data_IF_384192760732
#
_entry.id   IF_384192760732
#
_cell.length_a   1.000
_cell.length_b   1.000
_cell.length_c   1.000
_cell.angle_alpha   90.00
_cell.angle_beta   90.00
_cell.angle_gamma   90.00
#
_symmetry.space_group_name_H-M   'P 1'
#
loop_
_entity.id
_entity.type
_entity.pdbx_description
1 polymer ?
#
# COMPACT_ATOMS: atom_id res chain seq x y z
N UNK A 1 21.96 4.23 8.94
CA UNK A 1 21.13 3.89 7.39
C UNK A 1 21.71 2.22 7.08
N UNK A 2 20.40 1.41 6.53
CA UNK A 2 21.18 0.02 5.69
C UNK A 2 21.64 0.65 4.72
N UNK A 3 22.50 0.11 4.32
CA UNK A 3 23.29 0.22 2.61
C UNK A 3 22.40 -0.24 1.55
N UNK A 4 21.84 0.76 0.88
CA UNK A 4 21.32 -0.04 -0.14
C UNK A 4 21.64 -1.10 -0.92
N UNK A 5 20.57 -1.95 -0.96
CA UNK A 5 21.15 -3.61 -1.54
C UNK A 5 22.06 -3.31 -3.52
N UNK A 6 23.54 -3.64 -3.50
CA UNK A 6 23.63 -3.08 -4.96
C UNK A 6 23.93 -4.46 -5.56
N UNK A 7 23.30 -3.49 -6.82
CA UNK A 7 23.07 -4.80 -8.27
C UNK A 7 24.20 -4.39 -9.05
N UNK A 8 24.82 -5.18 -9.41
CA UNK A 8 25.82 -5.00 -10.73
C UNK A 8 24.88 -5.22 -12.14
N UNK A 9 25.18 -4.03 -13.13
CA UNK A 9 24.77 -4.54 -14.11
C UNK A 9 25.90 -4.57 -15.23
N UNK A 10 26.14 -5.80 -15.93
CA UNK A 10 27.19 -6.17 -16.76
C UNK A 10 26.68 -5.79 -17.87
N UNK A 11 27.41 -6.15 -19.27
CA UNK A 11 27.42 -5.94 -20.38
C UNK A 11 26.53 -6.85 -21.65
N UNK A 12 26.70 -8.01 -20.59
CA UNK A 12 26.13 -9.15 -21.57
C UNK A 12 24.94 -8.99 -20.70
N UNK A 13 24.35 -7.90 -20.69
CA UNK A 13 22.93 -7.78 -19.96
C UNK A 13 22.44 -8.45 -18.45
N UNK A 14 23.50 -9.18 -18.35
CA UNK A 14 23.20 -9.94 -17.15
C UNK A 14 23.35 -9.00 -15.13
N UNK A 15 22.81 -8.98 -14.48
CA UNK A 15 22.68 -8.65 -13.30
C UNK A 15 23.16 -9.33 -12.46
N UNK A 16 23.94 -9.02 -11.26
CA UNK A 16 24.49 -9.29 -10.10
C UNK A 16 24.34 -8.88 -8.91
N UNK A 17 23.97 -9.96 -8.14
CA UNK A 17 23.04 -9.36 -6.95
C UNK A 17 24.38 -9.45 -5.53
N UNK A 18 25.14 -8.52 -5.35
CA UNK A 18 26.08 -8.57 -4.50
C UNK A 18 25.66 -9.00 -2.67
N UNK A 19 24.92 -8.78 -2.61
CA UNK A 19 24.43 -9.26 -1.16
C UNK A 19 24.26 -10.96 -1.36
N UNK A 20 23.34 -11.71 -2.52
CA UNK A 20 23.29 -13.04 -2.77
C UNK A 20 24.41 -13.31 -2.75
N UNK A 21 25.45 -12.79 -3.81
CA UNK A 21 26.60 -13.22 -5.27
C UNK A 21 26.09 -14.43 -5.87
N UNK A 22 25.11 -14.01 -6.57
CA UNK A 22 25.00 -14.45 -7.66
C UNK A 22 24.36 -13.80 -8.65
N UNK A 23 24.01 -14.20 -10.41
CA UNK A 23 23.21 -13.87 -11.07
C UNK A 23 21.87 -13.80 -10.78
N UNK A 24 21.20 -12.65 -10.76
CA UNK A 24 19.70 -12.65 -10.68
C UNK A 24 19.12 -12.16 -12.41
N UNK A 25 17.40 -12.00 -12.42
CA UNK A 25 16.90 -11.59 -13.41
C UNK A 25 16.22 -10.20 -13.46
N UNK A 26 15.41 -9.69 -14.25
CA UNK A 26 14.71 -8.57 -14.03
C UNK A 26 13.26 -8.83 -13.03
N UNK A 27 12.99 -10.00 -13.32
CA UNK A 27 12.23 -10.75 -12.34
C UNK A 27 12.20 -10.63 -10.68
N UNK A 28 13.36 -11.02 -10.90
CA UNK A 28 14.05 -10.96 -9.16
C UNK A 28 14.54 -9.54 -8.65
N UNK A 29 15.20 -8.79 -9.55
CA UNK A 29 14.66 -7.05 -9.22
C UNK A 29 13.13 -6.56 -8.84
N UNK A 30 12.96 -7.00 -9.84
CA UNK A 30 10.81 -6.57 -9.71
C UNK A 30 10.30 -7.42 -8.13
N UNK A 31 11.00 -8.82 -7.50
CA UNK A 31 10.69 -8.78 -6.10
C UNK A 31 11.28 -8.12 -5.15
N UNK A 32 12.34 -7.68 -5.46
CA UNK A 32 12.77 -6.61 -5.11
C UNK A 32 11.99 -5.30 -4.64
N UNK A 33 11.54 -5.05 -5.62
CA UNK A 33 10.32 -3.41 -5.58
C UNK A 33 9.11 -3.89 -4.99
N UNK A 34 8.52 -5.20 -4.72
CA UNK A 34 7.42 -5.77 -4.38
C UNK A 34 7.69 -5.63 -2.99
N UNK A 35 8.91 -6.11 -2.50
CA UNK A 35 9.63 -6.37 -0.61
C UNK A 35 9.55 -4.98 -0.04
N UNK A 36 9.81 -4.13 -0.96
CA UNK A 36 9.93 -2.48 -0.16
C UNK A 36 11.50 -2.49 -0.28
N UNK A 37 12.40 -3.42 -0.89
CA UNK A 37 13.83 -3.61 -0.28
C UNK A 37 14.41 -2.44 -1.47
N UNK A 38 15.38 -1.67 -0.90
CA UNK A 38 15.99 -0.61 -1.04
C UNK A 38 16.77 -1.17 -1.83
N UNK A 39 17.30 -0.79 -2.89
CA UNK A 39 18.39 -1.12 -4.02
C UNK A 39 18.93 -0.02 -4.89
N UNK A 40 20.45 -0.02 -5.36
CA UNK A 40 20.80 0.52 -6.89
C UNK A 40 21.62 0.10 -7.57
N UNK A 41 20.97 0.22 -8.80
CA UNK A 41 21.70 -0.75 -9.94
C UNK A 41 23.11 0.31 -10.65
N UNK A 42 24.17 -0.35 -10.42
CA UNK A 42 25.26 0.35 -10.66
C UNK A 42 25.76 -0.94 -12.63
N UNK A 43 26.33 0.16 -13.33
CA UNK A 43 26.67 -0.14 -14.47
C UNK A 43 28.23 -0.38 -14.07
N UNK A 44 28.61 -1.91 -14.41
CA UNK A 44 30.30 -2.27 -13.77
C UNK A 44 31.36 -1.46 -14.73
N UNK A 45 31.29 -0.96 -15.97
CA UNK A 45 31.63 -0.75 -17.01
C UNK A 45 32.02 1.04 -16.46
N UNK A 46 30.76 1.75 -16.35
CA UNK A 46 30.82 3.01 -16.59
C UNK A 46 30.48 3.98 -15.01
N UNK A 47 30.38 2.67 -13.89
CA UNK A 47 29.64 3.32 -12.69
C UNK A 47 28.37 3.98 -12.76
N UNK A 48 27.78 4.28 -14.06
CA UNK A 48 26.63 4.64 -13.91
C UNK A 48 25.45 4.63 -13.18
N UNK A 49 25.13 4.78 -12.24
CA UNK A 49 23.35 4.97 -11.48
C UNK A 49 21.97 4.26 -12.81
N UNK A 50 22.18 2.77 -12.69
CA UNK A 50 21.03 2.48 -13.90
C UNK A 50 19.54 2.33 -13.40
N UNK A 51 19.45 3.00 -12.00
CA UNK A 51 18.04 1.63 -11.28
C UNK A 51 17.34 2.57 -11.91
N UNK A 52 17.07 4.06 -12.12
CA UNK A 52 15.79 4.61 -13.03
C UNK A 52 15.55 3.30 -14.16
N UNK A 53 16.75 3.40 -15.10
CA UNK A 53 16.66 2.49 -16.31
C UNK A 53 16.02 1.37 -16.28
N UNK A 54 16.84 0.56 -15.16
CA UNK A 54 15.83 -0.85 -14.84
C UNK A 54 14.44 -0.72 -14.34
N UNK A 55 13.97 0.14 -13.59
CA UNK A 55 12.61 0.06 -13.02
C UNK A 55 11.75 0.33 -14.19
N UNK A 56 12.31 1.41 -15.43
CA UNK A 56 11.39 1.41 -16.37
C UNK A 56 10.83 0.59 -17.18
N UNK A 57 12.25 -0.62 -17.60
CA UNK A 57 12.17 -1.45 -18.03
C UNK A 57 11.20 -3.09 -17.59
N UNK A 58 11.09 -2.53 -15.83
CA UNK A 58 11.10 -3.46 -15.29
C UNK A 58 8.98 -3.11 -15.92
N UNK A 59 8.63 -1.76 -15.27
CA UNK A 59 7.23 -1.16 -15.78
C UNK A 59 7.11 -1.73 -17.27
N UNK A 60 7.82 -1.70 -18.41
CA UNK A 60 7.36 -2.45 -19.28
C UNK A 60 6.85 -3.65 -19.95
N UNK A 61 7.76 -4.18 -18.91
CA UNK A 61 7.61 -5.81 -19.05
C UNK A 61 6.08 -6.04 -18.14
N UNK A 62 5.75 -5.63 -17.14
CA UNK A 62 4.73 -5.70 -16.18
C UNK A 62 3.22 -4.89 -17.30
N UNK A 63 3.37 -3.71 -17.73
CA UNK A 63 2.01 -3.94 -18.98
C UNK A 63 2.41 -4.58 -20.13
N UNK A 64 3.42 -5.26 -20.63
CA UNK A 64 3.02 -5.87 -21.78
C UNK A 64 2.66 -7.50 -21.53
N UNK A 65 2.64 -7.71 -20.29
CA UNK A 65 2.36 -9.47 -20.12
C UNK A 65 1.63 -10.07 -19.09
N UNK A 66 0.69 -8.62 -18.61
CA UNK A 66 -0.83 -8.61 -17.68
C UNK A 66 -2.03 -7.87 -18.19
N UNK A 67 -2.56 -7.61 -17.05
CA UNK A 67 -3.46 -6.26 -17.27
C UNK A 67 -3.10 -4.89 -17.16
N UNK A 68 -2.68 -3.97 -18.30
CA UNK A 68 -2.24 -2.73 -18.64
C UNK A 68 -3.22 -1.83 -17.23
N UNK A 69 -2.21 -1.30 -16.09
CA UNK A 69 -2.54 -0.39 -15.14
C UNK A 69 -2.66 0.58 -16.07
N UNK A 70 -1.97 1.25 -17.13
CA UNK A 70 -1.63 2.56 -18.01
C UNK A 70 -2.86 2.57 -19.59
N UNK A 71 -3.58 3.30 -19.04
CA UNK A 71 -4.71 3.92 -20.42
C UNK A 71 -3.89 4.19 -21.19
N UNK A 72 -3.93 3.81 -22.97
CA UNK A 72 -3.21 4.40 -24.14
C UNK A 72 -3.52 6.33 -23.64
N UNK A 73 -4.57 7.01 -23.09
CA UNK A 73 -4.62 8.42 -22.99
C UNK A 73 -4.21 9.03 -21.46
N UNK A 74 -3.27 8.24 -20.33
CA UNK A 74 -3.13 8.59 -19.39
C UNK A 74 -1.37 8.73 -20.14
N UNK A 75 -1.30 7.56 -20.55
CA UNK A 75 0.66 7.47 -21.45
C UNK A 75 0.91 8.57 -22.38
N UNK A 76 -0.21 8.96 -23.14
CA UNK A 76 -0.23 10.21 -23.85
C UNK A 76 -0.12 11.55 -23.19
N UNK A 77 -0.98 11.70 -22.36
CA UNK A 77 -0.62 13.05 -21.39
C UNK A 77 0.46 13.03 -20.68
N UNK A 78 0.90 11.82 -19.73
CA UNK A 78 2.41 11.12 -19.64
C UNK A 78 3.43 12.30 -20.38
N UNK A 79 3.50 11.62 -21.34
CA UNK A 79 4.34 12.06 -22.90
C UNK A 79 4.63 13.15 -22.80
N UNK A 80 2.80 14.05 -22.82
CA UNK A 80 2.67 15.76 -23.74
C UNK A 80 3.44 16.39 -22.33
N UNK A 81 3.69 15.68 -20.42
CA UNK A 81 4.10 16.43 -19.92
C UNK A 81 5.39 16.66 -20.02
N UNK A 82 6.24 15.75 -20.43
CA UNK A 82 7.63 15.48 -20.03
C UNK A 82 7.93 16.92 -20.93
N UNK A 83 7.36 17.40 -22.01
CA UNK A 83 7.70 17.91 -23.53
C UNK A 83 7.14 19.93 -23.39
N UNK A 84 6.25 19.90 -21.85
CA UNK A 84 5.81 21.53 -21.26
C UNK A 84 6.74 22.03 -20.30
N UNK A 85 6.29 23.37 -19.87
CA UNK A 85 6.33 23.97 -19.24
C UNK A 85 6.26 23.31 -17.53
N UNK A 86 5.11 22.57 -17.60
CA UNK A 86 4.53 22.24 -16.18
C UNK A 86 5.31 20.86 -15.56
N UNK A 87 5.85 20.50 -16.39
CA UNK A 87 6.72 19.17 -16.22
C UNK A 87 7.39 19.02 -14.21
N UNK A 88 7.70 19.74 -14.33
CA UNK A 88 7.82 19.59 -12.24
C UNK A 88 6.68 19.67 -11.51
N UNK A 89 5.58 20.56 -12.08
CA UNK A 89 4.40 20.59 -10.88
C UNK A 89 3.69 18.94 -11.44
N UNK A 90 3.41 18.73 -12.56
CA UNK A 90 2.69 17.41 -12.79
C UNK A 90 3.34 16.14 -12.01
N UNK A 91 4.93 16.26 -12.11
CA UNK A 91 5.79 14.98 -10.99
C UNK A 91 5.43 15.22 -9.86
N UNK A 92 5.51 16.64 -8.82
CA UNK A 92 5.13 16.83 -7.96
C UNK A 92 3.56 16.61 -7.50
N UNK A 93 2.60 16.64 -8.03
CA UNK A 93 1.14 16.40 -7.95
C UNK A 93 1.27 14.49 -7.71
N UNK A 94 1.95 13.95 -9.00
CA UNK A 94 1.85 12.74 -9.39
C UNK A 94 2.34 11.88 -8.08
N UNK A 95 3.32 12.06 -7.35
CA UNK A 95 4.12 11.92 -6.29
C UNK A 95 3.33 12.01 -5.23
N UNK A 96 2.91 13.00 -4.99
CA UNK A 96 1.86 13.49 -3.72
C UNK A 96 0.89 13.01 -3.99
N UNK A 97 -0.14 12.24 -5.23
CA UNK A 97 -1.56 11.54 -5.42
C UNK A 97 -1.47 10.08 -4.46
N UNK A 98 0.37 9.50 -5.35
CA UNK A 98 0.72 8.45 -4.93
C UNK A 98 0.69 7.81 -3.35
N UNK A 99 1.39 8.72 -2.76
CA UNK A 99 1.47 8.78 -1.62
C UNK A 99 0.56 8.67 -0.91
N UNK A 100 -0.79 9.40 -1.04
CA UNK A 100 -2.35 9.74 -0.64
C UNK A 100 -2.58 8.42 -0.24
N UNK A 101 -2.84 7.97 -1.56
CA UNK A 101 -3.04 6.42 -2.03
C UNK A 101 -2.54 5.11 -1.59
N UNK A 102 -1.32 5.14 -1.41
CA UNK A 102 -0.72 4.55 -0.46
C UNK A 102 -0.97 4.31 0.77
N UNK A 103 -1.17 5.53 1.70
CA UNK A 103 -1.44 5.64 3.17
C UNK A 103 -2.71 5.39 3.19
N UNK A 104 -3.83 5.67 2.28
CA UNK A 104 -5.38 5.28 2.12
C UNK A 104 -5.77 3.57 2.07
N UNK A 105 -4.72 3.15 1.19
CA UNK A 105 -4.78 1.75 1.09
C UNK A 105 -4.51 0.93 2.58
N UNK A 106 -3.20 1.72 2.63
CA UNK A 106 -3.02 0.89 4.44
C UNK A 106 -3.97 1.12 5.41
N UNK A 107 -4.50 2.38 5.89
CA UNK A 107 -5.93 2.46 6.25
C UNK A 107 -7.24 1.75 5.96
N UNK A 108 -7.31 1.47 5.18
CA UNK A 108 -8.42 0.16 4.38
C UNK A 108 -7.68 -0.80 4.82
N UNK A 109 -6.62 -1.39 4.88
CA UNK A 109 -6.34 -3.06 5.19
C UNK A 109 -6.19 -2.90 6.43
N UNK A 110 -6.14 -2.02 7.55
CA UNK A 110 -5.98 -1.75 9.06
C UNK A 110 -7.84 -2.21 9.43
N UNK A 111 -8.26 -1.01 8.55
CA UNK A 111 -9.86 -1.23 9.31
C UNK A 111 -10.79 -2.21 8.58
N UNK A 112 -10.05 -3.07 7.56
CA UNK A 112 -10.59 -4.11 6.85
C UNK A 112 -10.23 -5.67 7.78
N UNK A 113 -9.23 -5.63 7.94
CA UNK A 113 -8.45 -6.32 9.19
C UNK A 113 -8.67 -6.44 9.86
N UNK A 114 -9.44 -5.62 10.69
CA UNK A 114 -10.63 -6.14 11.93
C UNK A 114 -12.15 -6.58 11.43
N UNK A 115 -12.05 -8.00 11.42
CA UNK A 115 -12.78 -8.45 11.12
C UNK A 115 -14.01 -8.22 11.07
N UNK A 116 -15.04 -8.07 10.05
CA UNK A 116 -16.06 -7.35 9.74
C UNK A 116 -17.29 -7.55 11.33
N UNK A 117 -17.16 -8.70 11.54
CA UNK A 117 -18.10 -9.47 12.63
C UNK A 117 -17.94 -8.89 14.05
N UNK A 118 -16.24 -8.99 14.20
CA UNK A 118 -16.17 -7.98 15.21
C UNK A 118 -16.44 -6.59 15.25
N UNK A 119 -16.03 -5.78 14.32
CA UNK A 119 -16.24 -4.36 14.16
C UNK A 119 -18.22 -4.47 14.28
N UNK A 120 -18.67 -5.34 13.78
CA UNK A 120 -20.76 -5.58 13.97
C UNK A 120 -20.68 -6.24 15.24
N UNK A 121 -20.10 -6.99 16.05
CA UNK A 121 -19.95 -7.30 17.36
C UNK A 121 -20.24 -5.87 18.37
N UNK A 122 -18.76 -5.12 17.62
CA UNK A 122 -18.81 -4.21 18.74
C UNK A 122 -20.15 -2.99 18.83
N UNK A 123 -19.78 -2.42 17.56
CA UNK A 123 -21.25 -1.63 17.16
C UNK A 123 -22.55 -2.46 17.93
N UNK A 124 -22.75 -3.42 17.71
CA UNK A 124 -24.32 -4.54 18.68
C UNK A 124 -24.35 -3.89 20.25
N UNK A 125 -22.86 -4.21 20.45
CA UNK A 125 -22.83 -4.62 22.06
C UNK A 125 -23.06 -2.73 22.26
N UNK A 126 -22.35 -1.86 21.70
CA UNK A 126 -22.45 -0.61 22.13
C UNK A 126 -24.04 -0.16 21.81
N UNK A 127 -24.84 -0.41 20.70
CA UNK A 127 -25.98 -0.16 21.11
C UNK A 127 -26.85 -0.85 21.53
N UNK A 128 -26.80 -1.85 22.30
CA UNK A 128 -27.44 -2.59 23.32
C UNK A 128 -27.59 -1.82 24.56
N UNK A 129 -26.07 -1.31 24.86
CA UNK A 129 -25.60 -0.85 26.37
C UNK A 129 -26.47 0.45 25.91
N UNK A 130 -26.73 1.02 25.23
CA UNK A 130 -27.08 2.54 25.08
C UNK A 130 -28.71 2.34 25.34
N UNK A 131 -29.29 1.33 24.59
CA UNK A 131 -30.76 0.86 24.73
C UNK A 131 -31.37 0.42 26.10
N UNK A 132 -30.11 -0.40 26.60
CA UNK A 132 -30.38 -0.83 28.45
C UNK A 132 -30.17 0.30 29.27
N UNK A 133 -29.49 1.05 29.06
CA UNK A 133 -28.93 2.29 29.89
C UNK A 133 -30.45 3.28 29.81
N UNK A 134 -30.75 3.89 28.29
CA UNK A 134 -32.03 4.58 28.53
C UNK A 134 -33.16 3.73 28.52
N UNK A 135 -33.25 2.72 28.36
CA UNK A 135 -34.49 1.14 29.46
C UNK A 135 -34.72 1.73 30.45
N UNK A 136 -33.63 1.70 31.19
CA UNK A 136 -33.29 1.42 33.05
C UNK A 136 -33.49 2.73 33.77
N UNK A 137 -32.79 3.79 33.03
CA UNK A 137 -33.30 5.45 33.10
C UNK A 137 -34.65 5.54 32.94
N UNK A 138 -35.50 5.15 31.93
CA UNK A 138 -36.59 5.28 31.76
C UNK A 138 -37.72 4.94 32.92
N UNK A 139 -37.50 3.54 33.03
CA UNK A 139 -38.06 2.86 34.41
C UNK A 139 -37.57 2.86 35.63
N UNK A 140 -36.72 3.72 35.97
CA UNK A 140 -35.79 4.69 37.24
C UNK A 140 -36.79 5.80 37.05
N UNK A 141 -37.29 6.41 36.44
CA UNK A 141 -37.56 7.98 35.87
C UNK A 141 -39.23 7.89 36.22
N UNK A 142 -39.84 6.79 35.82
CA UNK A 142 -41.00 6.74 35.69
C UNK A 142 -41.70 5.87 36.72
N UNK A 143 -40.98 5.39 37.75
CA UNK A 143 -40.93 4.85 39.17
C UNK A 143 -41.40 3.85 39.33
N UNK A 144 -41.22 2.76 38.24
CA UNK A 144 -41.44 0.94 38.28
C UNK A 144 -40.60 0.50 39.43
N UNK A 145 -40.77 0.19 40.58
CA UNK A 145 -39.89 -1.01 41.30
C UNK A 145 -39.83 -1.81 40.42
N UNK A 146 -38.72 -2.69 40.40
CA UNK A 146 -38.20 -4.01 39.78
C UNK A 146 -38.52 -4.80 41.27
N UNK A 147 -39.50 -5.94 41.37
CA UNK A 147 -40.16 -6.83 41.96
C UNK A 147 -38.85 -8.29 41.91
N UNK A 148 -38.51 -7.82 42.41
CA UNK A 148 -36.93 -9.43 42.40
C UNK A 148 -37.93 -9.58 43.64
N UNK A 149 -38.71 -11.19 43.48
CA UNK A 149 -38.90 -12.09 44.17
C UNK A 149 -38.23 -13.46 44.07
N UNK A 150 -37.12 -13.30 45.27
CA UNK A 150 -36.56 -14.77 45.57
C UNK A 150 -37.04 -15.07 46.77
N UNK A 151 -37.86 -16.31 46.80
CA UNK A 151 -36.82 -17.63 47.68
C UNK A 151 -37.79 -18.92 47.12
N UNK A 152 -36.67 -19.74 47.06
CA UNK A 152 -36.84 -21.36 47.36
C UNK A 152 -37.64 -22.06 45.99
N UNK A 153 -36.31 -22.69 45.96
CA UNK A 153 -36.25 -24.22 46.14
C UNK A 153 -34.51 -24.58 46.04
#
# INVERSE_FOLDING_TARGET
MPSARIIKKYPNRRLYDTELSRYITLADIRELVMKGVDFRVTDTNSEEDLTRSILLQIMLEEESGGEPLFSASMLSQIIRYYGGSVQGMFARYLEESMSMFATQQETFRETIGVDPMKTMTELAQRNIKMWSDMQSSFFKAAGVKNSDTKPNE
#
